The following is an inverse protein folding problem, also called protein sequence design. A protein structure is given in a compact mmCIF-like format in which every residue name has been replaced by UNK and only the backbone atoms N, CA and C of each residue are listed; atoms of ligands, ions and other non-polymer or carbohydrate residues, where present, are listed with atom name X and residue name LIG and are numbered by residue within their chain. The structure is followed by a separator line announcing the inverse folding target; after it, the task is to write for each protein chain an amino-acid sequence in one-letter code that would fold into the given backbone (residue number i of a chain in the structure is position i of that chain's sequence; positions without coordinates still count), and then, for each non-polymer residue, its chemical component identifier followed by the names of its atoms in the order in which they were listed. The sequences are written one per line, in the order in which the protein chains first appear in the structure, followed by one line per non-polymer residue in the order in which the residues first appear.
data_IF_555898001452
#
_entry.id   IF_555898001452
#
_cell.length_a   1.000
_cell.length_b   1.000
_cell.length_c   1.000
_cell.angle_alpha   90.00
_cell.angle_beta   90.00
_cell.angle_gamma   90.00
#
_symmetry.space_group_name_H-M   'P 1'
#
loop_
_entity.id
_entity.type
_entity.pdbx_description
1 polymer ?
#
# COMPACT_ATOMS: atom_id res chain seq x y z
N UNK A 1 -27.37 62.67 17.78
CA UNK A 1 -25.86 62.55 17.26
C UNK A 1 -24.82 61.29 17.96
N UNK A 2 -25.49 60.39 18.35
CA UNK A 2 -25.17 59.21 19.23
C UNK A 2 -25.26 57.45 18.14
N UNK A 3 -25.68 57.59 17.11
CA UNK A 3 -25.84 56.84 16.38
C UNK A 3 -24.54 56.02 15.48
N UNK A 4 -23.68 57.26 14.93
CA UNK A 4 -22.52 57.04 14.36
C UNK A 4 -21.51 56.67 15.32
N UNK A 5 -20.87 56.61 16.04
CA UNK A 5 -20.41 56.07 17.16
C UNK A 5 -20.07 54.82 17.01
N UNK A 6 -21.03 53.78 17.25
CA UNK A 6 -21.60 52.28 17.59
C UNK A 6 -20.71 51.79 16.40
N UNK A 7 -21.55 52.04 15.52
CA UNK A 7 -21.38 51.35 14.49
C UNK A 7 -20.02 51.21 13.60
N UNK A 8 -19.06 52.19 14.24
CA UNK A 8 -17.19 52.61 13.73
C UNK A 8 -16.88 51.67 14.74
N UNK A 9 -17.18 51.53 15.98
CA UNK A 9 -16.23 50.45 17.11
C UNK A 9 -16.79 48.91 16.68
N UNK A 10 -18.09 48.85 16.27
CA UNK A 10 -18.57 47.62 15.67
C UNK A 10 -17.72 46.75 14.24
N UNK A 11 -17.41 47.77 13.58
CA UNK A 11 -16.68 47.52 12.20
C UNK A 11 -15.12 47.11 12.35
N UNK A 12 -14.90 48.12 13.63
CA UNK A 12 -12.94 47.67 13.85
C UNK A 12 -12.67 46.53 14.52
N UNK A 13 -13.76 46.07 15.50
CA UNK A 13 -13.86 45.10 16.17
C UNK A 13 -13.84 43.84 15.65
N UNK A 14 -14.85 43.83 14.35
CA UNK A 14 -15.06 42.48 13.30
C UNK A 14 -13.13 42.55 12.60
N UNK A 15 -12.78 43.26 12.19
CA UNK A 15 -11.69 43.43 11.47
C UNK A 15 -10.67 43.00 12.38
N UNK A 16 -10.73 43.45 13.30
CA UNK A 16 -9.86 42.83 14.41
C UNK A 16 -9.94 41.65 14.67
N UNK A 17 -11.12 41.16 15.07
CA UNK A 17 -11.35 39.96 14.80
C UNK A 17 -10.91 38.58 13.54
N UNK A 18 -11.19 39.14 12.37
CA UNK A 18 -10.92 38.64 11.07
C UNK A 18 -9.42 38.94 11.14
N UNK A 19 -9.00 39.24 10.91
CA UNK A 19 -7.28 39.92 11.34
C UNK A 19 -6.31 38.86 11.93
N UNK A 20 -7.42 38.30 13.69
CA UNK A 20 -6.50 37.26 14.32
C UNK A 20 -7.15 36.46 13.79
N UNK A 21 -8.04 35.88 13.14
CA UNK A 21 -8.31 35.00 12.94
C UNK A 21 -7.46 34.27 11.26
N UNK A 22 -7.14 35.39 10.17
CA UNK A 22 -6.23 34.68 9.28
C UNK A 22 -4.96 34.30 10.22
N UNK A 23 -4.74 35.10 11.19
CA UNK A 23 -2.86 35.37 11.41
C UNK A 23 -3.13 33.85 12.33
N UNK A 24 -4.37 33.46 13.15
CA UNK A 24 -4.14 32.21 13.82
C UNK A 24 -4.31 31.33 12.46
N UNK A 25 -4.95 30.89 11.65
CA UNK A 25 -4.81 30.57 10.19
C UNK A 25 -3.69 29.86 9.41
N UNK A 26 -2.70 31.34 9.17
CA UNK A 26 -0.85 31.62 8.72
C UNK A 26 -0.20 30.69 9.56
N UNK A 27 -0.25 30.44 11.47
CA UNK A 27 0.40 30.05 12.26
C UNK A 27 0.04 28.98 12.28
N UNK A 28 -1.06 28.46 12.20
CA UNK A 28 -1.46 26.70 12.06
C UNK A 28 -1.32 26.27 10.54
N UNK A 29 -1.36 26.95 9.50
CA UNK A 29 -0.30 26.09 8.00
C UNK A 29 1.07 26.55 8.31
N UNK A 30 1.89 27.31 8.84
CA UNK A 30 3.00 27.80 9.13
C UNK A 30 3.60 26.34 10.43
N UNK A 31 2.62 26.29 11.26
CA UNK A 31 2.92 25.54 12.13
C UNK A 31 2.87 23.85 11.10
N UNK A 32 2.29 23.52 10.26
CA UNK A 32 1.73 22.67 9.60
C UNK A 32 2.96 22.39 9.00
N UNK A 33 3.64 23.37 7.98
CA UNK A 33 4.31 23.23 6.72
C UNK A 33 5.80 22.80 7.71
N UNK A 34 5.73 23.00 9.01
CA UNK A 34 7.11 22.73 9.84
C UNK A 34 7.41 21.74 10.01
N UNK A 35 5.92 20.74 10.76
CA UNK A 35 6.27 19.41 11.11
C UNK A 35 6.04 18.59 9.53
N UNK A 36 5.86 19.31 8.79
CA UNK A 36 5.63 18.23 7.34
C UNK A 36 7.48 18.21 6.71
N UNK A 37 8.07 19.11 6.76
CA UNK A 37 9.45 19.49 6.65
C UNK A 37 10.37 18.59 7.75
N UNK A 38 9.97 18.28 8.81
CA UNK A 38 10.95 17.35 9.78
C UNK A 38 10.57 16.01 9.68
N UNK A 39 9.17 15.52 9.16
CA UNK A 39 9.16 14.35 8.42
C UNK A 39 9.60 13.59 7.38
N UNK A 40 9.96 11.94 7.63
CA UNK A 40 10.17 11.16 6.53
C UNK A 40 9.08 11.92 5.38
N UNK A 41 9.79 11.49 3.89
CA UNK A 41 9.26 11.65 2.75
C UNK A 41 8.13 11.19 2.71
N UNK A 42 7.72 9.57 2.72
CA UNK A 42 6.90 8.38 3.11
C UNK A 42 5.70 8.66 3.90
N UNK A 43 5.94 9.72 4.60
CA UNK A 43 5.09 10.10 5.92
C UNK A 43 4.00 11.21 5.24
N UNK A 44 4.37 11.89 4.50
CA UNK A 44 3.90 13.70 3.49
C UNK A 44 2.62 12.84 3.37
N UNK A 45 1.72 14.05 3.91
CA UNK A 45 -0.03 14.27 3.11
C UNK A 45 -0.08 15.14 2.61
N UNK A 46 -0.09 14.92 1.14
CA UNK A 46 0.04 16.52 0.07
C UNK A 46 -1.32 16.98 0.01
N UNK A 47 -2.16 15.91 0.01
CA UNK A 47 -3.57 16.52 -0.41
C UNK A 47 -4.47 16.52 0.66
N UNK A 48 -6.12 17.39 0.59
CA UNK A 48 -6.93 17.39 1.66
C UNK A 48 -7.75 15.83 1.37
N UNK A 49 -7.88 15.08 2.04
CA UNK A 49 -8.71 14.06 1.59
C UNK A 49 -10.20 14.18 0.80
N UNK A 50 -10.24 13.75 -0.15
CA UNK A 50 -11.82 14.08 -0.90
C UNK A 50 -12.78 13.28 -0.04
N UNK A 51 -12.70 12.55 1.02
CA UNK A 51 -13.44 12.04 2.08
C UNK A 51 -12.46 11.69 3.45
N UNK A 52 -13.77 12.21 4.63
CA UNK A 52 -13.20 12.64 6.06
C UNK A 52 -13.14 11.25 6.34
N UNK A 53 -14.15 10.09 5.81
CA UNK A 53 -13.91 8.75 6.70
C UNK A 53 -13.84 7.42 4.68
N UNK A 54 -12.54 7.77 4.38
CA UNK A 54 -12.19 6.92 3.08
C UNK A 54 -11.98 5.59 3.58
N UNK A 55 -11.11 5.44 4.81
CA UNK A 55 -10.40 4.22 5.02
C UNK A 55 -11.83 3.28 5.17
N UNK A 56 -13.37 3.48 5.49
CA UNK A 56 -14.17 2.87 5.51
C UNK A 56 -14.88 2.44 4.26
N UNK A 57 -14.90 3.45 3.28
CA UNK A 57 -15.26 3.40 1.61
C UNK A 57 -14.48 2.48 0.31
N UNK A 58 -13.47 1.66 1.39
CA UNK A 58 -12.90 0.79 -0.04
C UNK A 58 -13.91 -0.25 -0.57
N UNK A 59 -15.05 -0.72 -0.47
CA UNK A 59 -15.80 -1.44 -1.04
C UNK A 59 -16.42 -0.54 -2.26
N UNK A 60 -16.74 0.56 -2.05
CA UNK A 60 -17.81 0.81 -2.72
C UNK A 60 -16.66 1.73 -3.89
N UNK A 61 -15.22 1.13 -4.06
CA UNK A 61 -14.28 1.59 -4.89
C UNK A 61 -13.83 0.69 -5.26
N UNK A 62 -13.90 -1.02 -5.61
CA UNK A 62 -13.86 -1.82 -5.77
C UNK A 62 -13.71 -2.10 -6.88
N UNK A 63 -13.37 -1.96 -7.79
CA UNK A 63 -13.70 -1.81 -9.49
C UNK A 63 -12.70 -1.96 -10.55
N UNK A 64 -12.99 -3.07 -11.65
CA UNK A 64 -11.94 -3.32 -12.57
C UNK A 64 -11.97 -2.20 -13.60
N UNK A 65 -10.91 -1.88 -14.13
CA UNK A 65 -10.19 -1.48 -15.68
C UNK A 65 -9.34 -2.20 -16.74
N UNK A 66 -7.80 -2.49 -15.68
CA UNK A 66 -6.88 -3.34 -16.11
C UNK A 66 -6.21 -4.32 -15.08
N UNK A 67 -6.68 -4.15 -14.18
CA UNK A 67 -6.29 -4.98 -12.54
C UNK A 67 -6.66 -6.50 -12.66
N UNK A 68 -6.49 -7.08 -12.30
CA UNK A 68 -6.96 -8.67 -11.98
C UNK A 68 -8.77 -8.27 -11.49
N UNK A 69 -8.42 -7.92 -10.08
CA UNK A 69 -10.15 -7.45 -9.88
C UNK A 69 -10.15 -6.16 -9.62
N UNK A 70 -10.74 -5.64 -8.34
CA UNK A 70 -10.88 -4.43 -8.24
C UNK A 70 -10.00 -3.18 -7.62
N UNK A 71 -8.63 -3.83 -7.66
CA UNK A 71 -7.15 -2.89 -7.25
C UNK A 71 -7.51 -1.61 -7.98
N UNK A 72 -7.36 -1.26 -9.40
CA UNK A 72 -7.33 -0.37 -10.45
C UNK A 72 -8.81 0.62 -9.51
N UNK A 73 -9.77 0.79 -9.07
CA UNK A 73 -10.41 1.43 -8.09
C UNK A 73 -9.88 1.56 -6.44
N UNK A 74 -9.59 0.82 -5.95
CA UNK A 74 -8.96 1.01 -4.54
C UNK A 74 -7.32 1.59 -4.61
N UNK A 75 -7.01 1.55 -5.71
CA UNK A 75 -5.36 2.23 -5.90
C UNK A 75 -5.36 3.55 -5.98
N UNK A 76 -7.06 4.14 -7.24
CA UNK A 76 -7.56 5.32 -7.16
C UNK A 76 -8.31 5.94 -5.92
N UNK A 77 -8.71 5.01 -5.31
CA UNK A 77 -8.99 5.91 -3.88
C UNK A 77 -8.25 6.06 -2.32
N UNK A 78 -7.66 5.00 -3.14
CA UNK A 78 -6.25 5.54 -1.93
C UNK A 78 -5.41 6.80 -2.06
N UNK A 79 -4.79 6.94 -3.35
CA UNK A 79 -4.10 7.65 -3.73
C UNK A 79 -4.74 9.49 -3.94
N UNK A 80 -6.38 9.55 -4.21
CA UNK A 80 -6.95 10.73 -4.10
C UNK A 80 -6.86 10.83 -2.71
N UNK A 81 -7.25 10.35 -1.76
CA UNK A 81 -7.04 10.78 -0.22
C UNK A 81 -5.79 10.83 0.39
N UNK A 82 -4.38 10.47 -0.02
CA UNK A 82 -3.11 10.60 0.53
C UNK A 82 -2.79 11.49 -0.32
N UNK A 83 -2.69 11.51 -1.71
CA UNK A 83 -1.92 12.54 -2.48
C UNK A 83 -0.99 11.48 -2.85
N UNK A 84 -0.13 12.20 -3.62
CA UNK A 84 1.82 11.61 -4.39
C UNK A 84 2.71 12.45 -4.20
N UNK A 85 3.91 11.81 -3.57
CA UNK A 85 5.02 12.71 -2.99
C UNK A 85 5.77 12.98 -4.24
N UNK A 86 6.09 12.32 -5.63
CA UNK A 86 6.77 12.47 -6.80
C UNK A 86 5.59 13.21 -7.76
N UNK A 87 6.33 14.06 -8.25
CA UNK A 87 5.28 14.21 -9.64
C UNK A 87 6.51 14.23 -10.80
N UNK A 88 6.52 13.16 -11.99
CA UNK A 88 5.35 12.28 -11.74
C UNK A 88 5.26 11.39 -10.20
N UNK A 89 4.15 10.99 -10.10
CA UNK A 89 4.31 9.73 -8.72
C UNK A 89 5.16 8.56 -9.19
N UNK A 90 5.17 7.67 -8.67
CA UNK A 90 6.49 6.57 -8.69
C UNK A 90 5.79 5.54 -7.97
N UNK A 91 5.89 4.59 -8.93
CA UNK A 91 5.31 3.28 -8.49
C UNK A 91 6.77 2.01 -8.99
N UNK A 92 6.44 0.72 -8.47
CA UNK A 92 7.15 -0.67 -8.50
C UNK A 92 6.22 -1.66 -8.97
N UNK A 93 5.77 -2.42 -9.40
CA UNK A 93 5.26 -3.27 -9.48
C UNK A 93 6.16 -4.85 -9.68
N UNK A 94 5.97 -6.03 -9.35
CA UNK A 94 6.43 -6.82 -9.54
C UNK A 94 5.34 -8.12 -10.07
N UNK A 95 5.81 -9.10 -11.21
CA UNK A 95 5.20 -10.14 -11.99
C UNK A 95 3.78 -9.71 -12.56
N UNK A 96 4.48 -8.83 -13.42
CA UNK A 96 3.45 -8.13 -14.45
C UNK A 96 3.00 -8.60 -15.34
N UNK A 97 3.23 -9.98 -15.57
CA UNK A 97 3.60 -10.38 -16.99
C UNK A 97 3.77 -9.84 -18.55
N UNK A 98 2.82 -9.49 -19.08
CA UNK A 98 3.10 -8.59 -20.45
C UNK A 98 2.72 -7.32 -20.18
N UNK A 99 2.23 -7.04 -19.07
CA UNK A 99 1.91 -5.56 -18.08
C UNK A 99 0.11 -5.26 -19.08
N UNK A 100 -0.25 -6.57 -19.80
CA UNK A 100 -1.25 -5.81 -20.35
C UNK A 100 -2.79 -5.68 -19.36
N UNK A 101 -2.55 -6.78 -17.82
CA UNK A 101 -3.09 -6.94 -16.60
C UNK A 101 -2.26 -6.92 -15.65
N UNK A 102 -2.50 -5.38 -14.57
CA UNK A 102 -1.77 -5.29 -13.84
C UNK A 102 -2.07 -3.96 -12.76
N UNK A 103 -1.73 -3.96 -11.79
CA UNK A 103 -2.16 -3.22 -11.02
C UNK A 103 -1.99 -1.74 -11.25
N UNK A 104 -1.12 -1.89 -12.25
CA UNK A 104 -0.16 -0.10 -12.17
C UNK A 104 -0.77 0.58 -13.47
N UNK A 105 -1.47 -0.31 -14.36
CA UNK A 105 -1.88 0.00 -16.16
C UNK A 105 -2.92 1.27 -16.00
N UNK A 106 -3.51 1.19 -15.01
CA UNK A 106 -4.43 2.63 -15.25
C UNK A 106 -3.29 3.73 -14.95
N UNK A 107 -2.80 4.07 -13.68
CA UNK A 107 -2.29 4.63 -13.05
C UNK A 107 -0.86 5.18 -14.20
N UNK A 108 -0.33 4.35 -14.85
CA UNK A 108 0.69 4.69 -15.91
C UNK A 108 0.20 5.36 -17.26
N UNK A 109 -1.05 4.71 -17.81
CA UNK A 109 -1.59 5.14 -18.92
C UNK A 109 -2.37 6.07 -18.86
N UNK A 110 -3.16 6.53 -17.90
CA UNK A 110 -4.56 7.70 -17.99
C UNK A 110 -3.87 8.61 -16.64
N UNK A 111 -2.72 8.37 -16.08
CA UNK A 111 -2.44 9.44 -14.39
C UNK A 111 -0.99 9.68 -14.96
N UNK A 112 -0.30 9.41 -16.09
CA UNK A 112 1.26 9.64 -15.96
C UNK A 112 1.85 9.29 -14.96
N UNK A 113 1.82 8.31 -14.32
CA UNK A 113 2.42 7.85 -13.27
C UNK A 113 3.62 6.91 -14.25
N UNK A 114 4.84 6.92 -13.25
CA UNK A 114 6.42 6.46 -13.84
C UNK A 114 6.51 5.35 -13.57
N UNK A 115 7.14 4.20 -13.61
CA UNK A 115 7.80 3.23 -12.51
C UNK A 115 8.81 2.68 -13.16
N UNK A 116 9.25 1.35 -12.48
CA UNK A 116 10.02 0.13 -12.64
C UNK A 116 8.73 -0.75 -12.59
N UNK A 117 8.43 -1.88 -13.60
CA UNK A 117 8.35 -3.30 -14.06
C UNK A 117 9.09 -4.31 -14.23
N UNK A 118 9.06 -5.66 -13.46
CA UNK A 118 9.93 -6.68 -13.35
C UNK A 118 8.99 -8.11 -13.85
N UNK A 119 9.47 -8.72 -14.67
CA UNK A 119 8.45 -10.16 -14.50
C UNK A 119 9.73 -11.20 -15.00
N UNK A 120 9.42 -12.72 -14.29
CA UNK A 120 10.27 -13.51 -14.53
C UNK A 120 10.56 -13.70 -16.72
N UNK A 121 9.33 -13.63 -17.26
CA UNK A 121 9.67 -14.32 -18.36
C UNK A 121 9.49 -12.89 -19.30
N UNK A 122 9.04 -12.07 -19.34
CA UNK A 122 7.94 -10.88 -19.75
C UNK A 122 9.23 -9.79 -19.88
N UNK A 123 9.45 -8.81 -21.48
CA UNK A 123 10.31 -7.47 -21.06
C UNK A 123 9.41 -6.75 -22.02
N UNK A 124 9.32 -5.57 -21.80
CA UNK A 124 8.84 -4.40 -22.89
C UNK A 124 9.43 -2.87 -22.15
N UNK A 125 10.39 -2.53 -22.88
CA UNK A 125 11.06 -1.49 -22.50
C UNK A 125 10.45 -0.09 -22.85
N UNK A 126 9.64 -0.13 -23.42
CA UNK A 126 8.33 1.52 -23.80
C UNK A 126 7.53 1.22 -22.59
N UNK A 127 6.98 0.19 -21.41
CA UNK A 127 6.20 0.34 -20.54
C UNK A 127 7.77 0.55 -19.57
N UNK A 128 8.78 0.57 -19.23
CA UNK A 128 9.82 -0.07 -18.30
C UNK A 128 9.68 -1.44 -18.21
N UNK A 129 9.42 -2.39 -18.32
CA UNK A 129 9.34 -3.68 -18.04
C UNK A 129 10.47 -4.07 -18.24
N UNK A 130 11.03 -4.79 -17.06
CA UNK A 130 12.66 -5.70 -17.05
C UNK A 130 12.17 -7.22 -16.76
N UNK A 131 12.91 -7.47 -17.30
CA UNK A 131 12.82 -9.32 -17.46
C UNK A 131 13.99 -9.79 -16.35
N UNK A 132 13.30 -9.85 -15.10
CA UNK A 132 14.00 -10.50 -13.82
C UNK A 132 13.31 -11.59 -13.54
N UNK A 133 14.25 -12.25 -12.84
CA UNK A 133 13.99 -13.12 -11.77
C UNK A 133 13.97 -13.15 -10.16
N UNK A 134 12.77 -12.87 -9.70
CA UNK A 134 12.61 -11.86 -8.40
C UNK A 134 12.93 -12.63 -7.14
N UNK A 135 13.71 -12.08 -5.98
CA UNK A 135 13.66 -13.41 -5.45
C UNK A 135 14.18 -12.41 -3.82
N UNK A 136 14.01 -12.82 -2.73
CA UNK A 136 14.57 -12.49 -1.49
C UNK A 136 15.98 -11.78 -1.72
N UNK A 137 16.64 -12.58 -2.27
CA UNK A 137 18.52 -12.21 -2.44
C UNK A 137 18.88 -11.29 -3.32
N UNK A 138 17.65 -10.84 -4.52
CA UNK A 138 18.39 -9.75 -5.06
C UNK A 138 17.54 -8.92 -5.06
N UNK A 139 16.55 -8.67 -4.97
CA UNK A 139 15.33 -7.94 -4.91
C UNK A 139 16.05 -6.34 -4.55
N UNK A 140 16.99 -5.70 -3.09
CA UNK A 140 17.37 -4.64 -3.24
C UNK A 140 18.59 -4.26 -4.16
N UNK A 141 19.05 -5.50 -4.94
CA UNK A 141 20.18 -5.06 -5.91
C UNK A 141 19.07 -4.23 -7.05
N UNK A 142 18.41 -5.32 -7.57
CA UNK A 142 17.36 -5.17 -8.84
C UNK A 142 17.08 -3.74 -8.53
N UNK A 143 16.42 -3.32 -7.25
CA UNK A 143 15.72 -1.98 -6.96
C UNK A 143 17.25 -0.71 -7.05
N UNK A 144 17.96 -1.09 -6.66
CA UNK A 144 19.04 -0.58 -6.85
C UNK A 144 19.72 0.05 -8.36
N UNK A 145 19.63 -1.17 -9.03
CA UNK A 145 20.54 -1.15 -10.27
C UNK A 145 19.09 -0.56 -11.67
N UNK A 146 18.27 -0.51 -11.23
CA UNK A 146 17.24 0.28 -12.06
C UNK A 146 16.87 1.30 -11.47
N UNK A 147 17.51 2.47 -10.38
CA UNK A 147 17.89 3.72 -10.03
C UNK A 147 16.31 3.80 -9.48
N UNK A 148 16.11 2.82 -8.43
CA UNK A 148 14.69 2.92 -7.73
C UNK A 148 14.49 4.18 -6.62
N UNK A 149 13.68 5.18 -6.75
CA UNK A 149 13.94 5.92 -5.67
C UNK A 149 13.98 5.68 -4.55
N UNK A 150 14.65 5.98 -3.55
CA UNK A 150 14.21 5.62 -1.83
C UNK A 150 12.51 5.60 -1.48
N UNK A 151 12.07 6.17 -1.40
CA UNK A 151 10.81 6.38 -1.34
C UNK A 151 9.77 6.24 -2.80
N UNK A 152 8.82 5.27 -2.67
CA UNK A 152 7.95 5.05 -3.48
C UNK A 152 6.47 5.50 -3.47
N UNK A 153 5.63 5.86 -4.23
CA UNK A 153 4.42 6.00 -4.03
C UNK A 153 3.49 4.96 -3.60
N UNK A 154 4.09 3.96 -4.94
CA UNK A 154 3.33 2.50 -5.01
C UNK A 154 4.29 1.06 -5.25
N UNK A 155 4.41 0.42 -4.47
CA UNK A 155 4.47 -0.79 -4.20
C UNK A 155 4.04 -1.84 -4.63
N UNK A 156 3.82 -2.63 -6.28
CA UNK A 156 3.12 -3.65 -6.02
C UNK A 156 3.35 -4.91 -6.28
N UNK A 157 2.90 -5.90 -5.08
CA UNK A 157 3.87 -7.52 -5.09
C UNK A 157 2.79 -8.06 -5.57
N UNK A 158 3.34 -9.07 -6.97
CA UNK A 158 2.24 -10.36 -6.61
C UNK A 158 3.34 -11.12 -8.06
N UNK A 159 4.05 -11.91 -7.19
CA UNK A 159 4.84 -13.39 -7.41
C UNK A 159 4.77 -14.28 -7.18
N UNK A 160 3.06 -14.72 -6.59
CA UNK A 160 2.58 -15.74 -6.11
C UNK A 160 3.40 -16.79 -5.02
N UNK A 161 4.32 -16.79 -4.99
CA UNK A 161 5.37 -17.64 -4.00
C UNK A 161 5.95 -16.57 -3.00
N UNK A 162 6.81 -15.91 -3.01
CA UNK A 162 8.12 -15.44 -2.65
C UNK A 162 7.83 -13.73 -1.90
N UNK A 163 6.37 -13.71 -2.02
CA UNK A 163 5.76 -12.21 -1.85
C UNK A 163 6.11 -11.62 -0.36
N UNK A 164 6.26 -12.70 0.63
CA UNK A 164 5.82 -12.32 1.68
C UNK A 164 7.49 -12.12 2.33
N UNK A 165 8.32 -12.80 1.56
CA UNK A 165 9.89 -12.74 1.64
C UNK A 165 10.78 -11.90 1.11
N UNK A 166 10.56 -11.02 -0.16
CA UNK A 166 10.46 -10.02 -0.61
C UNK A 166 10.07 -8.86 0.19
N UNK A 167 9.11 -8.77 0.11
CA UNK A 167 8.53 -7.63 1.35
C UNK A 167 9.54 -7.20 2.26
N UNK A 168 9.88 -9.04 3.03
CA UNK A 168 10.57 -8.61 4.51
C UNK A 168 12.01 -8.29 3.78
N UNK A 169 12.48 -8.31 2.70
CA UNK A 169 13.96 -8.32 2.09
C UNK A 169 13.80 -6.77 2.11
N UNK A 170 13.04 -6.64 1.46
CA UNK A 170 12.94 -4.88 1.19
C UNK A 170 12.78 -4.31 2.79
N UNK A 171 11.82 -4.61 3.44
CA UNK A 171 12.09 -3.71 4.88
C UNK A 171 12.82 -4.02 5.72
N UNK A 172 13.64 -4.84 5.86
CA UNK A 172 14.88 -5.53 6.32
C UNK A 172 15.85 -4.53 5.72
N UNK A 173 16.31 -4.04 4.49
CA UNK A 173 17.23 -3.61 4.27
C UNK A 173 16.74 -2.04 4.45
N UNK A 174 15.91 -1.66 4.59
CA UNK A 174 15.68 -0.14 5.18
C UNK A 174 16.25 1.30 4.40
N UNK A 175 16.46 0.73 3.40
CA UNK A 175 16.80 1.98 1.86
C UNK A 175 15.57 2.41 1.15
N UNK A 176 14.59 1.03 0.59
CA UNK A 176 13.32 1.65 0.13
C UNK A 176 12.01 1.62 0.82
N UNK A 177 11.08 2.85 0.42
CA UNK A 177 10.05 3.03 1.33
C UNK A 177 8.74 3.26 1.04
N UNK A 178 7.92 2.60 0.27
CA UNK A 178 6.48 2.50 -0.37
C UNK A 178 5.23 3.05 0.85
N UNK A 179 4.58 4.19 0.24
CA UNK A 179 3.63 4.53 1.02
C UNK A 179 2.72 3.62 0.93
N UNK A 180 2.28 3.01 -0.41
CA UNK A 180 1.29 2.22 -0.33
C UNK A 180 2.01 0.64 -0.63
N UNK A 181 1.76 -0.30 -0.23
CA UNK A 181 1.98 -1.23 -0.50
C UNK A 181 0.68 -2.14 -0.82
N UNK A 182 0.70 -3.29 -2.34
CA UNK A 182 -0.35 -3.93 -2.67
C UNK A 182 0.41 -5.40 -2.59
N UNK A 183 0.11 -6.66 -1.70
CA UNK A 183 0.32 -7.68 -1.93
C UNK A 183 -0.34 -8.95 -2.23
N UNK A 184 0.27 -9.58 -2.82
CA UNK A 184 -1.29 -11.24 -2.70
C UNK A 184 -1.36 -11.72 -1.68
N UNK A 185 -2.32 -12.68 -1.10
CA UNK A 185 -2.15 -13.48 -0.21
C UNK A 185 -2.73 -14.47 -0.31
N UNK A 186 -2.54 -15.62 0.44
CA UNK A 186 -3.23 -16.68 0.60
C UNK A 186 -4.48 -16.76 1.11
N UNK A 187 -5.71 -16.51 0.47
CA UNK A 187 -6.97 -16.88 1.44
C UNK A 187 -6.92 -18.57 1.47
N UNK A 188 -6.62 -19.39 1.45
CA UNK A 188 -7.12 -20.74 1.74
C UNK A 188 -6.27 -21.03 3.01
N UNK A 189 -5.47 -20.38 3.57
CA UNK A 189 -4.93 -20.80 5.31
C UNK A 189 -5.80 -20.45 5.87
N UNK A 190 -6.45 -21.42 6.60
CA UNK A 190 -7.05 -20.25 8.15
C UNK A 190 -7.00 -19.05 8.03
N UNK A 191 -8.02 -18.53 8.68
CA UNK A 191 -8.04 -16.30 9.28
C UNK A 191 -6.82 -16.65 10.76
N UNK A 192 -7.13 -17.63 11.40
CA UNK A 192 -6.26 -17.63 12.82
C UNK A 192 -5.29 -17.99 12.72
N UNK A 193 -4.53 -18.56 11.15
CA UNK A 193 -3.27 -19.25 11.31
C UNK A 193 -2.02 -17.79 10.78
N UNK A 194 -1.26 -18.14 11.63
CA UNK A 194 0.10 -16.94 11.38
C UNK A 194 0.85 -17.88 10.34
N UNK A 195 0.87 -17.91 9.35
CA UNK A 195 1.56 -19.10 8.53
C UNK A 195 2.17 -18.71 6.86
N UNK A 196 3.55 -18.80 6.38
CA UNK A 196 4.22 -18.39 4.97
C UNK A 196 4.80 -19.42 4.85
N UNK A 197 4.80 -19.61 3.40
CA UNK A 197 5.53 -20.96 2.94
C UNK A 197 6.44 -21.06 3.43
N UNK A 198 7.56 -21.83 3.51
CA UNK A 198 8.67 -22.24 3.74
C UNK A 198 9.52 -21.66 2.38
N UNK A 199 10.65 -20.96 1.93
CA UNK A 199 10.94 -20.48 0.82
C UNK A 199 12.23 -21.26 0.54
N UNK A 200 13.25 -21.66 1.23
CA UNK A 200 14.06 -22.61 1.26
C UNK A 200 13.64 -23.69 1.50
N UNK A 201 12.57 -24.47 1.64
CA UNK A 201 12.47 -26.14 1.67
C UNK A 201 11.41 -26.20 0.09
N UNK A 202 11.19 -25.50 -0.61
CA UNK A 202 10.45 -24.97 -1.89
C UNK A 202 10.88 -24.64 -3.21
N UNK A 203 10.63 -25.48 -4.43
CA UNK A 203 10.66 -25.11 -5.83
C UNK A 203 10.50 -23.48 -5.35
N UNK A 204 11.04 -22.12 -5.62
CA UNK A 204 10.39 -21.03 -5.55
C UNK A 204 9.77 -21.07 -7.27
N UNK A 205 8.30 -22.30 -7.25
CA UNK A 205 7.34 -21.85 -8.53
C UNK A 205 5.93 -22.33 -7.66
N UNK A 206 4.97 -21.18 -7.97
CA UNK A 206 3.60 -21.61 -7.50
C UNK A 206 3.20 -23.12 -8.47
N UNK A 207 2.92 -24.32 -7.99
CA UNK A 207 2.56 -25.82 -8.37
C UNK A 207 1.17 -25.37 -8.59
N UNK A 208 0.04 -24.74 -8.63
CA UNK A 208 -1.31 -24.53 -8.76
C UNK A 208 -1.51 -25.41 -7.29
N UNK A 209 -1.14 -25.53 -6.45
CA UNK A 209 -1.77 -26.06 -4.81
C UNK A 209 -1.77 -24.90 -4.17
N UNK A 210 -2.41 -25.10 -3.00
CA UNK A 210 -2.50 -24.24 -1.85
C UNK A 210 -1.00 -23.74 -0.66
N UNK A 211 0.03 -24.22 -1.45
CA UNK A 211 1.33 -23.88 -0.96
C UNK A 211 1.93 -22.14 -1.95
N UNK A 212 1.79 -21.31 -1.47
CA UNK A 212 1.68 -19.91 -1.89
C UNK A 212 1.83 -19.11 -1.01
N UNK A 213 2.51 -18.32 -1.15
CA UNK A 213 2.49 -16.49 -0.43
C UNK A 213 2.16 -16.54 1.01
N UNK A 214 1.84 -16.04 1.48
CA UNK A 214 1.35 -15.57 3.13
C UNK A 214 0.40 -15.56 3.63
N UNK A 215 -0.35 -15.92 4.75
CA UNK A 215 -1.75 -15.09 5.17
C UNK A 215 -1.91 -14.08 5.72
N UNK A 216 -3.11 -13.81 5.43
CA UNK A 216 -3.05 -11.85 6.43
C UNK A 216 -2.78 -11.74 7.55
N UNK A 217 -3.22 -12.73 8.61
CA UNK A 217 -2.20 -12.27 9.65
C UNK A 217 -0.95 -11.86 9.41
N UNK A 218 -0.17 -13.05 8.62
CA UNK A 218 1.13 -12.66 9.05
C UNK A 218 1.87 -11.65 7.77
N UNK A 219 0.97 -11.42 6.68
CA UNK A 219 1.64 -9.75 5.87
C UNK A 219 1.24 -8.17 7.32
N UNK A 220 0.24 -8.87 7.71
CA UNK A 220 -0.46 -7.40 8.64
C UNK A 220 0.63 -7.66 9.57
N UNK A 221 1.19 -8.52 10.84
CA UNK A 221 2.32 -8.78 11.42
C UNK A 221 3.55 -8.04 10.60
N UNK A 222 4.01 -8.69 9.31
CA UNK A 222 5.07 -7.89 8.92
C UNK A 222 4.98 -6.41 8.66
N UNK A 223 3.53 -5.75 8.04
CA UNK A 223 3.08 -4.38 7.77
C UNK A 223 3.49 -3.63 9.36
N UNK A 224 2.56 -4.44 10.13
CA UNK A 224 2.88 -3.59 11.66
C UNK A 224 4.13 -3.13 12.33
N UNK A 225 5.12 -4.32 11.85
CA UNK A 225 6.24 -4.45 12.92
C UNK A 225 7.39 -3.55 11.58
N UNK A 226 7.17 -2.94 10.36
CA UNK A 226 7.52 -2.24 9.99
C UNK A 226 7.01 -0.35 9.61
N UNK A 227 6.42 -0.22 10.40
CA UNK A 227 5.11 0.83 10.36
C UNK A 227 3.74 0.86 8.80
N UNK A 228 3.17 -0.07 9.00
CA UNK A 228 2.40 -0.60 7.41
C UNK A 228 1.19 -0.59 8.48
N UNK A 229 0.01 0.16 7.60
CA UNK A 229 -1.37 -0.53 8.26
C UNK A 229 -1.59 -1.10 7.18
N UNK A 230 -2.55 -3.22 7.44
CA UNK A 230 -3.33 -2.85 6.60
C UNK A 230 -4.67 -2.45 6.71
N UNK A 231 -5.57 -2.03 5.78
CA UNK A 231 -6.18 -1.16 5.66
C UNK A 231 -7.06 -1.57 4.48
N UNK A 232 -7.28 -2.63 3.69
CA UNK A 232 -8.45 -3.36 3.26
C UNK A 232 -7.72 -4.47 2.53
N UNK A 233 -8.55 -5.44 2.44
CA UNK A 233 -8.60 -6.86 1.72
C UNK A 233 -9.67 -6.86 0.34
N UNK A 234 -9.06 -7.19 -0.98
CA UNK A 234 -10.41 -6.77 -1.55
C UNK A 234 -11.12 -7.88 -1.98
N UNK A 235 -12.12 -7.54 -2.57
CA UNK A 235 -14.04 -8.68 -2.36
C UNK A 235 -13.14 -9.79 -2.87
N UNK A 236 -12.25 -10.32 -3.80
CA UNK A 236 -11.69 -11.39 -4.45
C UNK A 236 -10.50 -11.98 -3.60
N UNK A 237 -10.68 -11.76 -2.12
CA UNK A 237 -9.44 -12.02 -1.14
C UNK A 237 -8.00 -12.39 -2.35
N UNK A 238 -7.60 -12.06 -2.86
CA UNK A 238 -6.26 -11.79 -3.67
C UNK A 238 -5.21 -11.03 -3.11
N UNK A 239 -5.55 -9.84 -3.04
CA UNK A 239 -4.75 -8.77 -2.84
C UNK A 239 -5.55 -7.61 -1.47
N UNK A 240 -4.06 -7.27 -0.83
CA UNK A 240 -3.99 -6.90 0.34
C UNK A 240 -3.36 -5.63 0.45
N UNK A 241 -4.15 -4.45 0.72
CA UNK A 241 -3.84 -2.90 0.55
C UNK A 241 -2.88 -2.88 2.33
N UNK A 242 -1.88 -1.79 2.46
CA UNK A 242 -1.34 -1.42 3.22
C UNK A 242 -0.74 0.25 2.83
N UNK A 243 -1.25 0.86 4.33
CA UNK A 243 -0.55 2.21 4.13
C UNK A 243 0.55 2.46 4.69
N UNK A 244 1.27 3.53 4.41
CA UNK A 244 2.11 4.10 6.03
C UNK A 244 1.42 4.22 6.72
N UNK A 245 1.70 3.92 8.34
CA UNK A 245 1.00 4.16 9.52
C UNK A 245 1.13 5.58 9.59
N UNK A 246 2.48 6.33 9.78
CA UNK A 246 2.60 7.87 9.79
C UNK A 246 1.42 8.47 9.20
N UNK A 247 1.19 8.50 7.53
CA UNK A 247 -0.41 8.59 6.43
C UNK A 247 -1.17 8.59 7.86
N UNK A 248 -1.49 7.71 7.66
CA UNK A 248 -2.83 7.62 8.79
C UNK A 248 -2.83 8.03 9.82
N UNK A 249 -2.10 8.20 10.62
CA UNK A 249 -2.18 9.40 11.65
C UNK A 249 -2.06 10.89 11.60
N UNK A 250 -1.42 11.06 10.62
CA UNK A 250 -1.58 12.66 10.29
C UNK A 250 -2.61 13.11 9.76
N UNK A 251 -3.22 12.11 9.23
CA UNK A 251 -5.05 12.48 8.61
C UNK A 251 -5.69 12.52 10.03
N UNK A 252 -5.23 11.56 10.42
CA UNK A 252 -6.32 11.57 11.56
C UNK A 252 -7.37 10.85 11.54
N UNK A 253 -6.88 9.72 10.44
CA UNK A 253 -8.10 8.35 10.53
C UNK A 253 -7.50 7.27 11.30
N UNK A 254 -6.28 6.33 11.62
CA UNK A 254 -5.79 5.86 11.78
C UNK A 254 -6.71 4.67 12.67
N UNK A 255 -7.58 5.47 13.87
CA UNK A 255 -8.38 4.92 14.80
C UNK A 255 -9.65 4.75 14.47
N UNK A 256 -10.07 4.81 12.80
CA UNK A 256 -10.75 3.95 12.00
C UNK A 256 -10.82 3.00 10.93
N UNK A 257 -9.28 2.68 11.08
CA UNK A 257 -9.04 1.58 10.56
C UNK A 257 -9.75 0.16 10.84
N UNK A 258 -10.11 -0.60 10.25
CA UNK A 258 -10.70 -1.87 10.88
C UNK A 258 -9.63 -2.74 10.86
N UNK A 259 -10.01 -4.27 12.18
CA UNK A 259 -9.32 -4.63 12.73
C UNK A 259 -8.94 -5.68 11.74
N UNK A 260 -8.02 -6.40 11.77
CA UNK A 260 -7.40 -7.65 10.46
C UNK A 260 -8.53 -8.83 10.50
N UNK A 261 -9.22 -8.92 11.62
CA UNK A 261 -10.52 -9.59 11.61
C UNK A 261 -12.06 -9.28 10.91
N UNK A 262 -11.57 -8.18 10.65
CA UNK A 262 -12.78 -7.57 9.87
C UNK A 262 -12.49 -6.82 8.49
N UNK A 263 -11.32 -6.92 8.54
CA UNK A 263 -10.33 -6.83 7.04
C UNK A 263 -10.93 -8.56 5.84
N UNK A 264 -10.61 -9.23 6.66
CA UNK A 264 -10.64 -10.44 6.48
C UNK A 264 -11.69 -11.22 5.35
N UNK A 265 -11.63 -11.69 4.38
CA UNK A 265 -11.78 -11.81 3.12
C UNK A 265 -12.36 -13.10 2.84
N UNK A 266 -13.50 -14.26 3.48
CA UNK A 266 -13.01 -15.36 2.82
C UNK A 266 -14.02 -15.90 2.16
N UNK A 267 -13.37 -17.21 0.74
CA UNK A 267 -13.58 -17.49 -0.21
C UNK A 267 -14.02 -18.79 -0.06
N UNK A 268 -14.76 -19.46 -0.95
CA UNK A 268 -14.79 -21.17 -0.92
C UNK A 268 -13.63 -21.88 -1.18
N UNK A 269 -13.17 -22.41 -1.36
CA UNK A 269 -11.12 -23.24 -0.86
C UNK A 269 -11.84 -23.65 -2.47
N UNK A 270 -10.52 -23.30 -3.69
CA UNK A 270 -10.55 -24.10 -4.58
C UNK A 270 -10.59 -25.91 -4.81
N UNK A 271 -11.23 -26.38 -5.53
CA UNK A 271 -11.60 -27.79 -5.85
C UNK A 271 -9.60 -28.37 -5.85
N UNK A 272 -9.49 -29.03 -4.72
CA UNK A 272 -8.12 -29.16 -4.78
C UNK A 272 -7.70 -30.28 -5.62
N UNK A 273 -6.95 -29.90 -6.34
CA UNK A 273 -5.87 -30.96 -7.45
C UNK A 273 -5.53 -31.74 -6.38
N UNK A 274 -4.94 -32.80 -7.08
CA UNK A 274 -4.13 -33.73 -6.34
C UNK A 274 -2.32 -33.17 -6.29
N UNK A 275 -1.96 -33.27 -4.53
CA UNK A 275 -0.66 -32.61 -4.55
C UNK A 275 0.43 -32.89 -4.92
N UNK A 276 0.96 -32.67 -6.12
CA UNK A 276 2.17 -32.74 -7.28
C UNK A 276 3.32 -33.61 -6.01
N UNK A 277 4.23 -34.18 -6.53
CA UNK A 277 5.10 -34.83 -5.35
C UNK A 277 6.26 -33.84 -5.25
N UNK A 278 5.89 -32.75 -6.11
CA UNK A 278 7.10 -31.75 -6.29
C UNK A 278 6.84 -31.02 -4.12
N UNK A 279 5.27 -31.24 -3.86
CA UNK A 279 4.45 -30.58 -2.42
C UNK A 279 4.60 -30.84 -1.76
N UNK A 280 5.06 -32.07 -1.83
CA UNK A 280 4.76 -33.24 -0.55
C UNK A 280 6.00 -32.80 0.67
N UNK A 281 7.39 -32.52 0.08
CA UNK A 281 8.43 -31.64 0.59
C UNK A 281 8.14 -30.16 1.31
N UNK A 282 7.37 -29.75 0.99
CA UNK A 282 6.58 -28.66 1.30
C UNK A 282 6.48 -28.25 2.87
N UNK A 283 6.58 -27.44 3.41
CA UNK A 283 6.59 -26.98 4.79
C UNK A 283 6.33 -25.23 5.09
N UNK A 284 5.39 -25.10 5.78
CA UNK A 284 4.85 -23.84 6.82
C UNK A 284 5.93 -23.66 7.75
N UNK A 285 5.82 -22.18 7.40
CA UNK A 285 6.59 -21.56 8.85
C UNK A 285 5.86 -20.65 9.53
N UNK A 286 5.73 -21.13 10.84
CA UNK A 286 4.64 -20.18 11.94
C UNK A 286 5.51 -19.03 12.18
N UNK A 287 4.77 -18.21 12.09
CA UNK A 287 5.80 -16.69 12.53
C UNK A 287 5.17 -16.11 13.80
N UNK A 288 6.21 -16.25 14.61
CA UNK A 288 6.20 -16.88 15.75
C UNK A 288 6.14 -15.75 16.66
N UNK A 289 6.34 -14.15 15.55
CA UNK A 289 6.46 -12.75 15.67
C UNK A 289 4.46 -12.49 16.65
N UNK A 290 5.16 -12.57 18.17
CA UNK A 290 3.78 -12.35 19.09
C UNK A 290 2.80 -11.33 18.96
N UNK A 291 1.61 -12.21 18.20
CA UNK A 291 0.76 -11.54 19.03
C UNK A 291 0.33 -10.93 20.07
N UNK A 292 0.22 -9.33 20.48
CA UNK A 292 0.06 -8.91 21.96
C UNK A 292 -1.30 -8.22 20.87
N UNK A 293 -2.67 -8.28 21.36
CA UNK A 293 -3.50 -8.01 21.51
C UNK A 293 -3.37 -6.32 21.60
#
# INVERSE_FOLDING_TARGET
MMNSKVGTRARFMLMAVLAVCMLILVLFSCRRQIRDLNQPEYCRVISTPVSSNWIKQFQQHDYKIFSQNGEDGVLLWIFANIGTIHQPPRFVEFGVENGKQCNTRFLREHLGWQGLMMDANNADLTINLRREMISPKNINDLLSKYETPTTIDLLSIDIDFDDYFVWKSILQANRFHARVVVIEFNYEIPPNENRVVDPNRDSRRWTHTNFFGARILALAALGRAHGYTLVYGEKNAVNLFFVRTCVLLQQGVFEDVPSVEQLHVSKPARKRKPVPETDKSRTWIWNDTVWIP
#
